data_IF_621476972362
#
_entry.id   IF_621476972362
#
_cell.length_a   1.000
_cell.length_b   1.000
_cell.length_c   1.000
_cell.angle_alpha   90.00
_cell.angle_beta   90.00
_cell.angle_gamma   90.00
#
_symmetry.space_group_name_H-M   'P 1'
#
loop_
_entity.id
_entity.type
_entity.pdbx_description
1 polymer ?
#
# COMPACT_ATOMS: atom_id res chain seq x y z
N UNK A 1 -3.04 -9.45 -1.76
CA UNK A 1 -2.39 -9.01 -3.26
C UNK A 1 -2.20 -7.47 -2.95
N UNK A 2 -1.28 -6.58 -3.84
CA UNK A 2 -1.49 -5.00 -3.94
C UNK A 2 -1.74 -4.41 -4.68
N UNK A 3 -2.98 -3.91 -4.06
CA UNK A 3 -3.63 -3.02 -5.38
C UNK A 3 -3.38 -1.21 -5.15
N UNK A 4 -3.53 -0.22 -6.20
CA UNK A 4 -3.17 1.00 -6.17
C UNK A 4 -4.02 2.08 -6.59
N UNK A 5 -3.97 3.04 -6.43
CA UNK A 5 -5.17 4.47 -7.89
C UNK A 5 -3.96 5.40 -7.51
N UNK A 6 -4.18 6.24 -8.63
CA UNK A 6 -3.14 7.53 -8.49
C UNK A 6 -3.82 8.39 -9.34
N UNK A 7 -3.23 10.11 -9.01
CA UNK A 7 -3.57 11.31 -9.61
C UNK A 7 -3.46 11.19 -10.96
N UNK A 8 -2.79 10.76 -11.55
CA UNK A 8 -2.05 10.32 -13.18
C UNK A 8 -1.82 9.03 -13.72
N UNK A 9 -1.60 9.54 -14.93
CA UNK A 9 -1.00 8.14 -15.64
C UNK A 9 0.41 7.53 -15.11
N UNK A 10 1.50 8.77 -14.83
CA UNK A 10 3.23 8.15 -14.78
C UNK A 10 3.03 8.14 -13.15
N UNK A 11 2.23 8.47 -11.96
CA UNK A 11 2.16 7.83 -10.77
C UNK A 11 1.52 6.68 -10.97
N UNK A 12 1.04 6.30 -11.71
CA UNK A 12 0.29 4.75 -12.00
C UNK A 12 0.82 3.95 -12.54
N UNK A 13 1.81 4.28 -13.12
CA UNK A 13 3.38 3.73 -14.00
C UNK A 13 3.90 3.57 -12.74
N UNK A 14 4.54 4.27 -12.26
CA UNK A 14 5.45 3.81 -10.88
C UNK A 14 5.05 2.60 -10.19
N UNK A 15 3.65 3.30 -9.61
CA UNK A 15 3.04 2.03 -8.83
C UNK A 15 2.90 0.85 -9.16
N UNK A 16 2.71 0.61 -10.76
CA UNK A 16 2.79 -0.99 -11.23
C UNK A 16 3.78 -1.32 -11.45
N UNK A 17 4.85 -0.17 -11.35
CA UNK A 17 6.26 -0.93 -11.26
C UNK A 17 6.62 -1.81 -10.42
N UNK A 18 5.94 -1.70 -9.35
CA UNK A 18 5.97 -2.25 -7.93
C UNK A 18 5.11 -3.31 -7.72
N UNK A 19 4.79 -3.78 -9.05
CA UNK A 19 3.62 -4.86 -8.60
C UNK A 19 2.16 -4.83 -8.17
N UNK A 20 2.13 -3.25 -8.08
CA UNK A 20 0.88 -3.13 -7.62
C UNK A 20 -0.21 -3.23 -8.64
N UNK A 21 -1.52 -3.75 -8.48
CA UNK A 21 -1.96 -3.59 -9.84
C UNK A 21 -3.93 -2.19 -9.35
N UNK A 22 -4.22 -2.17 -10.62
CA UNK A 22 -5.39 -0.82 -10.45
C UNK A 22 -6.55 -1.78 -9.67
N UNK A 23 -7.15 -1.05 -8.61
CA UNK A 23 -8.00 -1.14 -7.86
C UNK A 23 -9.66 -1.29 -8.74
N UNK A 24 -10.47 -2.38 -8.55
CA UNK A 24 -11.67 -1.59 -8.97
C UNK A 24 -12.63 -1.01 -8.03
N UNK A 25 -13.26 0.12 -7.91
CA UNK A 25 -14.05 0.20 -6.75
C UNK A 25 -13.94 1.62 -6.16
N UNK A 26 -13.98 2.22 -4.88
CA UNK A 26 -13.61 3.12 -3.89
C UNK A 26 -12.86 3.20 -3.04
N UNK A 27 -11.61 4.06 -2.69
CA UNK A 27 -10.79 3.89 -1.95
C UNK A 27 -11.53 5.04 -0.81
N UNK A 28 -12.06 4.48 0.55
CA UNK A 28 -12.44 5.94 1.86
C UNK A 28 -11.76 6.07 2.75
N UNK A 29 -11.88 6.96 3.37
CA UNK A 29 -10.66 7.77 4.39
C UNK A 29 -9.53 8.80 3.75
N UNK A 30 -8.66 8.62 4.36
CA UNK A 30 -7.55 10.07 4.07
C UNK A 30 -6.98 9.23 2.68
N UNK A 31 -6.85 7.97 2.38
CA UNK A 31 -5.93 7.06 1.33
C UNK A 31 -6.73 7.83 0.40
N UNK A 32 -7.97 7.55 -0.21
CA UNK A 32 -8.77 8.21 -1.19
C UNK A 32 -8.79 9.52 -1.11
N UNK A 33 -8.49 10.16 -0.69
CA UNK A 33 -9.07 11.76 0.21
C UNK A 33 -7.51 12.08 -0.02
N UNK A 34 -6.13 11.94 -0.04
CA UNK A 34 -5.31 12.34 -0.11
C UNK A 34 -4.86 12.31 -1.90
N UNK A 35 -5.21 11.26 -2.26
CA UNK A 35 -5.10 10.96 -4.12
C UNK A 35 -6.19 11.58 -4.43
N UNK A 36 -7.45 11.83 -4.05
CA UNK A 36 -8.01 12.24 -5.40
C UNK A 36 -7.65 14.50 -4.90
N UNK A 37 -7.51 14.98 -3.76
CA UNK A 37 -7.03 15.88 -3.69
C UNK A 37 -5.70 16.77 -4.07
N UNK A 38 -5.25 15.49 -3.82
CA UNK A 38 -3.72 15.30 -4.22
C UNK A 38 -3.51 16.23 -6.23
N UNK A 39 -4.20 15.34 -6.90
CA UNK A 39 -4.67 15.44 -8.00
C UNK A 39 -5.08 16.89 -8.62
N UNK A 40 -6.29 17.06 -7.82
CA UNK A 40 -7.15 18.55 -7.49
C UNK A 40 -5.91 19.59 -7.24
N UNK A 41 -5.38 19.54 -6.86
CA UNK A 41 -3.91 20.49 -5.97
C UNK A 41 -2.99 20.49 -7.35
N UNK A 42 -2.80 19.82 -8.50
CA UNK A 42 -1.26 19.29 -8.95
C UNK A 42 -0.13 18.71 -8.32
N UNK A 43 -0.56 17.97 -7.43
CA UNK A 43 0.28 17.29 -6.67
C UNK A 43 -0.06 16.05 -7.10
N UNK A 44 1.41 14.87 -7.84
CA UNK A 44 1.88 13.89 -8.12
C UNK A 44 1.73 13.18 -6.80
N UNK A 45 1.07 12.06 -7.08
CA UNK A 45 0.78 10.91 -5.82
C UNK A 45 -0.34 9.42 -6.12
N UNK A 46 0.36 8.42 -5.61
CA UNK A 46 -0.36 6.93 -5.31
C UNK A 46 -0.67 6.74 -4.00
N UNK A 47 -1.90 5.48 -3.89
CA UNK A 47 -1.64 4.69 -3.20
C UNK A 47 -1.11 3.11 -2.98
N UNK A 48 -0.66 2.55 -2.01
CA UNK A 48 -0.41 1.27 -2.22
C UNK A 48 -1.81 0.64 -1.27
N UNK A 49 -2.50 -0.16 -1.16
CA UNK A 49 -3.10 -1.29 -0.55
C UNK A 49 -3.53 -2.71 -0.41
N UNK A 50 -2.90 -2.97 0.42
CA UNK A 50 -2.57 -4.56 0.58
C UNK A 50 -3.93 -4.69 0.84
N UNK A 51 -4.01 -6.11 0.04
CA UNK A 51 -5.49 -6.91 0.09
C UNK A 51 -5.45 -7.31 1.66
N UNK A 52 -6.19 -7.43 2.99
CA UNK A 52 -6.32 -8.00 3.91
C UNK A 52 -7.84 -8.75 4.35
N UNK A 53 -7.96 -9.71 5.12
CA UNK A 53 -9.45 -10.45 5.53
C UNK A 53 -10.37 -9.41 6.39
N UNK A 54 -9.67 -8.12 6.80
CA UNK A 54 -10.59 -6.78 7.38
C UNK A 54 -11.04 -6.92 8.71
N UNK A 55 -11.16 -8.29 9.21
CA UNK A 55 -11.47 -8.55 10.99
C UNK A 55 -10.69 -8.72 11.93
N UNK A 56 -9.13 -8.59 11.24
CA UNK A 56 -8.46 -8.67 12.24
C UNK A 56 -7.25 -7.73 11.41
N UNK A 57 -6.04 -7.03 12.22
CA UNK A 57 -4.84 -6.62 12.12
C UNK A 57 -3.88 -7.77 11.39
N UNK A 58 -3.59 -7.51 10.30
CA UNK A 58 -2.84 -8.55 9.51
C UNK A 58 -1.24 -8.16 8.96
N UNK A 59 -0.74 -8.10 9.64
CA UNK A 59 0.75 -7.61 9.59
C UNK A 59 1.06 -8.18 8.19
N UNK A 60 1.15 -9.10 7.56
CA UNK A 60 1.21 -9.79 6.46
C UNK A 60 1.53 -9.09 5.43
N UNK A 61 -0.08 -8.64 5.46
CA UNK A 61 -0.07 -7.22 4.49
C UNK A 61 0.14 -6.13 4.60
N UNK A 62 0.88 -5.74 5.69
CA UNK A 62 1.53 -5.00 6.23
C UNK A 62 2.82 -4.21 5.42
N UNK A 63 3.83 -5.95 5.87
CA UNK A 63 5.15 -5.78 5.40
C UNK A 63 5.50 -6.16 3.92
N UNK A 64 3.85 -6.63 3.00
CA UNK A 64 3.77 -6.40 1.75
C UNK A 64 3.85 -4.95 1.47
N UNK A 65 3.21 -4.28 1.72
CA UNK A 65 3.29 -2.80 1.13
C UNK A 65 4.77 -2.16 1.87
N UNK A 66 5.16 -2.10 2.95
CA UNK A 66 6.30 -1.78 3.46
C UNK A 66 7.26 -2.08 2.88
N UNK A 67 7.51 -3.63 2.20
CA UNK A 67 8.93 -3.85 1.43
C UNK A 67 8.78 -3.01 -0.19
N UNK A 68 7.60 -2.94 -0.59
CA UNK A 68 7.52 -1.97 -1.85
C UNK A 68 7.76 -0.61 -1.77
N UNK A 69 7.87 -0.16 -0.25
CA UNK A 69 7.05 1.35 -0.20
C UNK A 69 9.13 1.65 -0.16
N UNK A 70 9.85 0.19 0.92
CA UNK A 70 10.90 0.29 1.24
C UNK A 70 12.19 0.61 -0.31
N UNK A 71 11.63 -0.53 -1.51
CA UNK A 71 12.12 -0.76 -2.57
C UNK A 71 12.01 0.95 -3.38
N UNK A 72 10.74 1.58 -3.78
CA UNK A 72 10.40 2.57 -4.38
C UNK A 72 11.29 3.99 -3.21
N UNK A 73 11.38 3.80 -2.53
CA UNK A 73 12.50 4.88 -1.30
C UNK A 73 13.85 4.56 -1.62
N UNK A 74 14.45 3.76 -1.82
CA UNK A 74 15.89 2.85 -1.86
C UNK A 74 16.18 3.00 -0.17
N UNK A 75 15.22 2.23 0.38
CA UNK A 75 15.63 2.45 2.02
C UNK A 75 15.94 1.07 2.47
N UNK A 76 16.84 0.86 3.19
CA UNK A 76 16.86 -0.41 3.89
C UNK A 76 15.82 -0.27 5.37
N UNK A 77 15.08 -1.01 5.25
CA UNK A 77 14.37 -1.23 6.57
C UNK A 77 14.26 -2.68 7.50
N UNK A 78 15.07 -2.26 8.60
CA UNK A 78 14.83 -3.96 9.17
C UNK A 78 13.69 -4.19 9.45
N UNK A 79 13.03 -5.70 8.66
CA UNK A 79 11.61 -6.30 8.92
C UNK A 79 11.77 -7.01 9.90
N UNK A 80 12.60 -7.74 10.93
CA UNK A 80 12.38 -8.48 11.78
C UNK A 80 11.80 -8.31 13.08
N UNK A 81 11.29 -7.47 13.10
CA UNK A 81 9.85 -6.97 14.56
C UNK A 81 8.50 -7.00 13.50
N UNK A 82 8.54 -6.48 12.70
CA UNK A 82 7.18 -7.03 11.70
C UNK A 82 6.88 -8.39 11.17
N UNK A 83 7.98 -9.20 11.37
CA UNK A 83 8.54 -10.79 10.54
C UNK A 83 7.62 -11.37 11.91
N UNK A 84 8.28 -10.99 13.10
CA UNK A 84 7.35 -11.58 14.32
C UNK A 84 6.03 -11.13 14.58
N UNK A 85 5.44 -10.13 13.82
CA UNK A 85 4.40 -9.69 14.56
C UNK A 85 3.09 -10.40 13.30
N UNK A 86 3.94 -11.19 12.48
CA UNK A 86 3.33 -12.09 11.24
C UNK A 86 3.10 -13.03 11.91
N UNK A 87 4.17 -13.80 12.14
CA UNK A 87 3.91 -14.84 13.05
C UNK A 87 3.06 -14.88 14.38
N UNK A 88 3.18 -13.53 15.02
CA UNK A 88 1.85 -13.52 16.26
C UNK A 88 0.23 -13.66 15.81
N UNK A 89 0.38 -12.66 15.04
CA UNK A 89 -1.00 -12.50 14.43
C UNK A 89 -1.87 -13.28 13.34
N UNK A 90 -1.18 -14.37 13.07
CA UNK A 90 -1.42 -15.94 12.49
C UNK A 90 -1.95 -16.33 13.10
N UNK A 91 -1.76 -16.85 14.83
CA UNK A 91 -2.41 -17.17 15.56
C UNK A 91 -3.93 -17.16 15.71
N UNK A 92 -3.84 -15.60 15.53
CA UNK A 92 -5.35 -15.41 15.88
C UNK A 92 -6.60 -16.33 14.80
N UNK A 93 -6.15 -16.53 14.03
CA UNK A 93 -6.86 -16.96 12.49
C UNK A 93 -6.57 -18.35 13.23
#
# INVERSE_FOLDING_TARGET
AIYCAASDPEALKDASALGAKIIEGQIFGIAGLLVGLGKLRGLRGYCLLAETPGYYPDAAAAREVLRAISEMLDLEVDLTRLNLAVETTRTLL
#
